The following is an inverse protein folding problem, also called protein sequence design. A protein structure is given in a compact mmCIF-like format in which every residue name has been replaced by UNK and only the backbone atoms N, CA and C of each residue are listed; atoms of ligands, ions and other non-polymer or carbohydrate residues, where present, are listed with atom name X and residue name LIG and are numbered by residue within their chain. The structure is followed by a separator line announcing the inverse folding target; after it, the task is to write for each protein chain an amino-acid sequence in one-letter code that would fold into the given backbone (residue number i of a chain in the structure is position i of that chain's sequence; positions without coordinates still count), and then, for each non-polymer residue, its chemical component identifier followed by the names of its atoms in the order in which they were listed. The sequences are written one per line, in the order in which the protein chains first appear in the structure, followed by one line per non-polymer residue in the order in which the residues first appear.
data_IF_975223680709
#
_entry.id   IF_975223680709
#
_cell.length_a   1.000
_cell.length_b   1.000
_cell.length_c   1.000
_cell.angle_alpha   90.00
_cell.angle_beta   90.00
_cell.angle_gamma   90.00
#
_symmetry.space_group_name_H-M   'P 1'
#
loop_
_entity.id
_entity.type
_entity.pdbx_description
1 polymer ?
#
# COMPACT_ATOMS: atom_id res chain seq x y z
N UNK A 1 0.85 14.45 -16.30
CA UNK A 1 2.02 14.37 -15.18
C UNK A 1 2.34 15.25 -14.18
N UNK A 2 1.86 15.31 -12.49
CA UNK A 2 1.98 16.30 -11.91
C UNK A 2 3.56 17.01 -12.36
N UNK A 3 3.24 18.33 -11.70
CA UNK A 3 4.74 18.79 -11.56
C UNK A 3 5.76 18.59 -9.96
N UNK A 4 4.90 18.32 -9.47
CA UNK A 4 5.65 17.98 -8.33
C UNK A 4 5.86 16.57 -8.12
N UNK A 5 5.48 15.36 -8.64
CA UNK A 5 5.75 14.31 -9.15
C UNK A 5 6.82 14.27 -9.80
N UNK A 6 7.05 15.11 -10.84
CA UNK A 6 8.00 15.62 -12.09
C UNK A 6 9.47 15.82 -11.48
N UNK A 7 9.35 17.01 -10.61
CA UNK A 7 10.31 17.21 -9.52
C UNK A 7 11.53 16.18 -8.68
N UNK A 8 10.22 15.44 -8.01
CA UNK A 8 10.42 14.45 -7.10
C UNK A 8 10.88 13.49 -7.66
N UNK A 9 10.82 12.61 -9.05
CA UNK A 9 11.19 11.90 -9.55
C UNK A 9 12.47 12.07 -10.00
N UNK A 10 13.04 13.40 -10.86
CA UNK A 10 14.17 14.12 -11.15
C UNK A 10 14.75 14.62 -10.11
N UNK A 11 14.36 14.27 -9.18
CA UNK A 11 15.47 14.70 -7.99
C UNK A 11 16.86 14.17 -7.87
N UNK A 12 17.88 14.37 -7.42
CA UNK A 12 18.79 13.39 -7.28
C UNK A 12 19.15 12.76 -5.77
N UNK A 13 18.51 12.81 -5.36
CA UNK A 13 18.09 12.60 -4.06
C UNK A 13 17.54 10.68 -3.81
N UNK A 14 18.61 10.03 -3.06
CA UNK A 14 17.85 8.08 -2.76
C UNK A 14 16.75 8.35 -3.04
N UNK A 15 15.81 7.44 -3.95
CA UNK A 15 14.63 6.55 -4.21
C UNK A 15 14.12 5.87 -3.52
N UNK A 16 13.13 5.43 -2.77
CA UNK A 16 12.60 4.87 -1.83
C UNK A 16 11.54 4.17 -2.66
N UNK A 17 11.33 2.60 -2.93
CA UNK A 17 10.73 1.83 -3.46
C UNK A 17 10.51 0.34 -2.81
N UNK A 18 8.88 0.83 -2.95
CA UNK A 18 8.27 -0.35 -1.97
C UNK A 18 7.65 -1.48 -2.90
N UNK A 19 8.24 -2.65 -2.68
CA UNK A 19 7.76 -3.89 -3.73
C UNK A 19 6.88 -4.70 -2.69
N UNK A 20 5.95 -5.53 -3.22
CA UNK A 20 4.83 -5.71 -2.15
C UNK A 20 4.51 -7.25 -3.25
N UNK A 21 5.30 -8.18 -3.27
CA UNK A 21 4.57 -9.54 -3.71
C UNK A 21 3.43 -10.35 -3.31
N UNK A 22 2.93 -11.12 -4.57
CA UNK A 22 1.41 -11.36 -4.53
C UNK A 22 1.74 -12.80 -3.30
N UNK A 23 0.17 -12.91 -2.82
CA UNK A 23 -0.12 -14.15 -1.50
C UNK A 23 -0.91 -14.93 -1.85
N UNK A 24 -2.65 -14.30 -2.36
CA UNK A 24 -3.46 -14.45 -2.10
C UNK A 24 -4.19 -13.66 -0.52
N UNK A 25 -5.26 -14.90 0.10
CA UNK A 25 -5.20 -14.12 1.73
C UNK A 25 -4.41 -13.72 2.35
N UNK A 26 -3.12 -14.12 2.03
CA UNK A 26 -1.96 -13.70 3.00
C UNK A 26 -1.24 -12.80 2.65
N UNK A 27 -1.97 -11.75 1.76
CA UNK A 27 -1.95 -10.38 1.90
C UNK A 27 -2.10 -9.24 3.16
N UNK A 28 -3.56 -9.93 4.07
CA UNK A 28 -3.47 -9.44 5.61
C UNK A 28 -2.20 -9.46 6.59
N UNK A 29 -1.55 -10.46 6.07
CA UNK A 29 0.22 -10.19 6.50
C UNK A 29 0.89 -8.67 6.37
N UNK A 30 0.77 -8.68 4.91
CA UNK A 30 1.55 -7.35 4.61
C UNK A 30 0.69 -6.79 5.11
N UNK A 31 -0.53 -6.01 4.45
CA UNK A 31 -1.06 -5.11 5.42
C UNK A 31 -0.90 -4.43 7.14
N UNK A 32 -0.95 -5.79 7.63
CA UNK A 32 -0.68 -5.57 9.41
C UNK A 32 1.21 -4.74 9.68
N UNK A 33 1.95 -5.53 8.34
CA UNK A 33 2.96 -4.66 8.77
C UNK A 33 3.11 -3.36 7.93
N UNK A 34 2.46 -2.84 6.76
CA UNK A 34 1.95 -1.90 6.05
C UNK A 34 1.99 -0.74 7.43
N UNK A 35 0.76 -1.29 8.16
CA UNK A 35 -0.04 -0.44 9.22
C UNK A 35 1.13 -0.04 10.34
N UNK A 36 1.94 -0.76 10.54
CA UNK A 36 3.11 -0.48 11.48
C UNK A 36 3.94 0.40 11.11
N UNK A 37 4.31 -0.07 9.88
CA UNK A 37 5.54 0.80 9.03
C UNK A 37 4.77 2.59 9.00
N UNK A 38 3.72 2.26 8.39
CA UNK A 38 2.67 3.60 7.85
C UNK A 38 2.71 4.23 9.78
N UNK A 39 2.57 3.84 10.60
CA UNK A 39 2.34 4.23 11.95
C UNK A 39 3.96 4.84 12.97
N UNK A 40 5.16 3.78 11.98
CA UNK A 40 6.34 4.47 12.62
C UNK A 40 6.75 5.60 11.83
N UNK A 41 6.06 5.64 10.57
CA UNK A 41 6.90 6.61 9.58
C UNK A 41 5.56 7.63 9.58
N UNK A 42 4.79 8.25 10.00
CA UNK A 42 4.03 8.93 10.40
C UNK A 42 4.35 9.78 11.78
N UNK A 43 4.94 8.98 12.73
CA UNK A 43 5.42 9.85 13.64
C UNK A 43 6.71 10.61 13.69
N UNK A 44 7.44 10.54 12.33
CA UNK A 44 8.00 11.49 11.67
C UNK A 44 7.59 12.83 10.74
N UNK A 45 6.19 12.57 10.40
CA UNK A 45 5.78 13.57 9.76
C UNK A 45 5.71 15.05 10.64
N UNK A 46 5.24 15.72 9.71
CA UNK A 46 4.63 17.12 10.25
C UNK A 46 3.34 17.35 10.69
N UNK A 47 2.62 16.12 10.01
CA UNK A 47 1.02 15.50 10.17
C UNK A 47 0.90 14.10 10.56
N UNK A 48 1.29 13.72 11.44
CA UNK A 48 1.01 12.26 11.93
C UNK A 48 -0.34 11.10 10.99
N UNK A 49 -1.67 12.41 11.09
CA UNK A 49 -2.65 12.04 10.90
C UNK A 49 -2.72 11.87 9.30
N UNK A 50 -2.36 12.65 8.88
CA UNK A 50 -2.61 13.01 6.81
C UNK A 50 -1.38 12.01 6.37
N UNK A 51 -0.75 12.08 7.26
CA UNK A 51 0.97 10.72 6.44
C UNK A 51 -0.04 9.63 5.85
N UNK A 52 0.41 9.24 4.71
CA UNK A 52 0.03 7.69 3.92
C UNK A 52 1.51 7.66 3.18
N UNK A 53 2.07 6.27 2.76
CA UNK A 53 2.72 5.46 2.79
C UNK A 53 3.26 6.19 1.12
N UNK A 54 2.53 6.35 0.30
CA UNK A 54 2.39 7.17 -0.84
C UNK A 54 3.31 8.53 -0.95
N UNK A 55 2.82 9.39 0.52
CA UNK A 55 4.25 10.25 0.79
C UNK A 55 5.33 10.26 0.85
N UNK A 56 5.99 8.93 1.42
CA UNK A 56 7.04 8.79 1.71
C UNK A 56 8.37 7.82 0.36
N UNK A 57 7.62 6.85 0.05
CA UNK A 57 7.51 6.01 -1.03
C UNK A 57 7.43 6.52 -2.62
N UNK A 58 8.67 6.50 -3.43
CA UNK A 58 8.68 7.23 -4.91
C UNK A 58 7.75 6.42 -5.71
N UNK A 59 7.94 4.77 -5.57
CA UNK A 59 7.16 4.39 -6.42
C UNK A 59 7.03 3.15 -5.50
N UNK A 60 5.20 2.51 -5.87
CA UNK A 60 4.90 1.23 -5.20
C UNK A 60 4.28 0.26 -6.46
N UNK A 61 5.12 -0.58 -5.83
CA UNK A 61 4.70 -1.89 -7.43
C UNK A 61 4.33 -3.13 -6.45
N UNK A 62 3.48 -3.89 -7.09
CA UNK A 62 3.09 -5.01 -6.36
C UNK A 62 2.86 -6.07 -7.23
N UNK A 63 2.17 -7.47 -7.13
CA UNK A 63 1.89 -8.29 -8.04
C UNK A 63 1.00 -9.40 -7.60
N UNK A 64 0.16 -9.85 -7.74
CA UNK A 64 -1.56 -10.24 -7.79
C UNK A 64 -1.97 -9.65 -6.48
N UNK A 65 -2.20 -10.04 -5.35
CA UNK A 65 -2.87 -9.06 -4.08
C UNK A 65 -1.79 -8.24 -3.74
N UNK A 66 -0.66 -8.33 -3.74
CA UNK A 66 0.64 -7.13 -4.06
C UNK A 66 0.18 -5.83 -4.95
N UNK A 67 -0.14 -5.95 -6.04
CA UNK A 67 -0.15 -5.11 -7.50
C UNK A 67 -1.70 -4.58 -6.67
N UNK A 68 -3.08 -4.98 -6.10
CA UNK A 68 -3.95 -4.33 -5.54
C UNK A 68 -3.63 -3.28 -4.47
N UNK A 69 -2.93 -4.13 -3.48
CA UNK A 69 -2.74 -3.33 -2.26
C UNK A 69 -1.60 -1.97 -2.40
N UNK A 70 -0.73 -1.89 -3.59
CA UNK A 70 -0.06 -1.19 -4.39
C UNK A 70 -1.20 0.07 -5.29
N UNK A 71 -1.96 -0.31 -5.51
CA UNK A 71 -2.61 0.54 -6.18
C UNK A 71 -3.75 1.82 -5.03
N UNK A 72 -3.85 1.00 -4.15
CA UNK A 72 -5.09 1.13 -3.41
C UNK A 72 -3.28 2.70 -2.93
N UNK A 73 -2.71 1.81 -1.99
CA UNK A 73 -1.33 2.91 -1.13
C UNK A 73 -1.15 3.81 -2.12
N UNK A 74 -0.94 4.25 -3.93
CA UNK A 74 -0.52 4.58 -4.63
C UNK A 74 -1.97 6.58 -4.56
N UNK A 75 -3.22 5.18 -4.58
CA UNK A 75 -4.57 6.52 -4.76
C UNK A 75 -4.34 7.27 -2.92
N UNK A 76 -3.72 7.03 -2.12
CA UNK A 76 -3.77 7.62 -0.75
C UNK A 76 -4.72 6.94 0.41
N UNK A 77 -4.85 6.06 0.21
CA UNK A 77 -5.41 5.37 1.03
C UNK A 77 -4.60 4.74 2.02
N UNK A 78 -4.57 4.56 3.36
CA UNK A 78 -4.42 4.22 4.38
C UNK A 78 -3.87 2.52 4.55
N UNK A 79 -2.89 1.92 5.20
CA UNK A 79 -2.64 0.62 5.36
C UNK A 79 -3.63 0.21 5.94
N UNK A 80 -4.66 0.60 7.27
CA UNK A 80 -5.41 0.09 7.76
C UNK A 80 -6.63 0.02 6.77
N UNK A 81 -7.15 1.37 6.06
CA UNK A 81 -8.55 1.54 5.37
C UNK A 81 -8.33 -0.10 4.48
N UNK A 82 -7.26 0.12 3.50
CA UNK A 82 -7.07 -1.51 2.68
C UNK A 82 -6.92 -2.83 3.26
N UNK A 83 -6.51 -3.02 4.70
CA UNK A 83 -6.69 -4.11 5.64
C UNK A 83 -8.14 -4.41 5.67
N UNK A 84 -9.39 -3.43 6.14
CA UNK A 84 -10.89 -3.26 6.24
C UNK A 84 -10.74 -3.85 5.01
N UNK A 85 -10.95 -3.18 3.95
CA UNK A 85 -11.59 -3.53 2.12
C UNK A 85 -10.91 -4.44 2.19
N UNK A 86 -9.61 -4.98 2.00
CA UNK A 86 -8.92 -6.10 1.71
C UNK A 86 -9.93 -7.47 2.78
N UNK A 87 -10.01 -7.55 3.62
CA UNK A 87 -11.01 -8.39 4.47
C UNK A 87 -12.33 -8.70 4.19
N UNK A 88 -13.17 -7.51 3.67
CA UNK A 88 -14.19 -7.70 3.19
C UNK A 88 -14.43 -8.79 2.10
N UNK A 89 -12.97 -8.04 1.10
CA UNK A 89 -13.19 -8.56 -0.37
C UNK A 89 -12.76 -10.04 -0.47
N UNK A 90 -11.71 -10.78 0.49
CA UNK A 90 -11.29 -11.80 1.26
C UNK A 90 -12.54 -12.74 1.11
N UNK A 91 -13.89 -12.23 2.01
CA UNK A 91 -14.71 -13.19 2.42
C UNK A 91 -15.61 -13.69 0.60
N UNK A 92 -15.56 -12.35 -0.31
CA UNK A 92 -16.24 -12.66 -1.06
C UNK A 92 -15.44 -13.62 -2.19
N UNK A 93 -14.10 -13.34 -2.15
CA UNK A 93 -13.06 -13.60 -3.54
C UNK A 93 -12.68 -15.56 -3.08
N UNK A 94 -12.83 -15.91 -1.65
CA UNK A 94 -11.73 -16.76 -1.18
C UNK A 94 -13.05 -17.85 -0.72
N UNK A 95 -14.01 -17.59 -1.32
CA UNK A 95 -15.41 -18.96 -1.18
C UNK A 95 -14.80 -19.82 -1.97
N UNK A 96 -15.04 -20.94 -1.33
CA UNK A 96 -15.15 -22.17 -2.12
C UNK A 96 -16.10 -22.40 -3.29
N UNK A 97 -15.53 -22.71 -4.41
CA UNK A 97 -17.00 -22.74 -6.05
C UNK A 97 -17.22 -23.90 -5.37
N UNK A 98 -18.77 -24.33 -4.94
CA UNK A 98 -19.75 -25.11 -5.13
C UNK A 98 -19.45 -26.03 -6.36
N UNK A 99 -18.96 -25.82 -7.44
CA UNK A 99 -19.05 -26.57 -8.61
C UNK A 99 -17.77 -27.42 -8.67
N UNK A 100 -17.41 -28.26 -7.07
CA UNK A 100 -16.64 -29.07 -7.64
C UNK A 100 -16.97 -30.45 -6.79
#
# INVERSE_FOLDING_TARGET
MNEALKERILSKTPKRVLSLDGGGIRGVLTLEFLEQIETLLGKRSPDPEQFRLCDYFDLIGGTSTGSIIAAMLACGFSAGEIKTLYRQLADEVFQQSVLR
#
